data_IF_478942917783
#
_entry.id   IF_478942917783
#
_cell.length_a   1.000
_cell.length_b   1.000
_cell.length_c   1.000
_cell.angle_alpha   90.00
_cell.angle_beta   90.00
_cell.angle_gamma   90.00
#
_symmetry.space_group_name_H-M   'P 1'
#
loop_
_entity.id
_entity.type
_entity.pdbx_description
1 polymer ?
#
# COMPACT_ATOMS: atom_id res chain seq x y z
N UNK A 1 9.74 16.69 39.48
CA UNK A 1 9.63 15.87 40.90
C UNK A 1 9.66 16.33 41.81
N UNK A 2 10.52 17.56 42.00
CA UNK A 2 10.52 18.49 43.38
C UNK A 2 9.36 18.93 43.59
N UNK A 3 8.33 19.40 43.18
CA UNK A 3 7.06 20.14 43.16
C UNK A 3 6.10 18.94 43.86
N UNK A 4 6.65 17.63 43.08
CA UNK A 4 5.59 16.17 43.70
C UNK A 4 6.37 16.00 45.19
N UNK A 5 7.44 16.29 45.22
CA UNK A 5 7.81 15.98 46.50
C UNK A 5 7.38 16.41 47.71
N UNK A 6 7.47 18.15 47.28
CA UNK A 6 6.99 19.32 48.06
C UNK A 6 5.81 19.15 48.64
N UNK A 7 4.77 18.33 47.94
CA UNK A 7 3.03 18.19 47.98
C UNK A 7 2.73 19.67 47.08
N UNK A 8 3.05 20.37 46.17
CA UNK A 8 2.71 21.32 45.74
C UNK A 8 2.43 21.01 44.49
N UNK A 9 2.38 19.46 44.40
CA UNK A 9 1.82 19.58 42.65
C UNK A 9 1.09 17.80 43.13
N UNK A 10 0.53 17.77 42.63
CA UNK A 10 -0.62 16.02 42.43
C UNK A 10 0.00 15.10 41.31
N UNK A 11 0.17 13.98 41.35
CA UNK A 11 0.36 13.49 40.07
C UNK A 11 -0.98 12.93 39.18
N UNK A 12 -1.79 13.33 38.59
CA UNK A 12 -3.25 12.77 38.35
C UNK A 12 -2.75 11.31 37.72
N UNK A 13 -3.43 9.91 37.90
CA UNK A 13 -3.81 8.83 37.44
C UNK A 13 -3.59 9.42 36.10
N UNK A 14 -3.14 8.70 35.26
CA UNK A 14 -3.26 9.05 33.28
C UNK A 14 -4.61 7.91 32.98
N UNK A 15 -5.52 8.53 32.80
CA UNK A 15 -6.98 8.01 32.26
C UNK A 15 -6.23 7.40 31.11
N UNK A 16 -6.27 5.94 30.89
CA UNK A 16 -5.75 5.28 29.22
C UNK A 16 -7.22 5.44 28.82
N UNK A 17 -7.40 6.20 27.82
CA UNK A 17 -8.87 5.90 27.20
C UNK A 17 -8.60 4.40 25.94
N UNK A 18 -9.48 4.07 26.32
CA UNK A 18 -9.56 2.70 25.65
C UNK A 18 -9.52 2.80 24.09
N UNK A 19 -8.47 1.75 23.69
CA UNK A 19 -8.29 1.94 22.16
C UNK A 19 -9.90 1.56 21.77
N UNK A 20 -10.10 2.46 20.85
CA UNK A 20 -11.61 2.44 20.18
C UNK A 20 -10.88 2.04 18.81
N UNK A 21 -11.04 0.98 17.86
CA UNK A 21 -10.45 0.42 16.75
C UNK A 21 -10.97 1.52 15.98
N UNK A 22 -12.50 1.83 15.77
CA UNK A 22 -13.22 2.90 14.63
C UNK A 22 -13.05 4.50 15.42
N UNK A 23 -12.52 4.33 16.22
CA UNK A 23 -12.90 5.79 16.45
C UNK A 23 -11.64 6.68 15.69
N UNK A 24 -12.02 7.58 14.86
CA UNK A 24 -11.06 8.63 13.72
C UNK A 24 -10.35 7.76 12.87
N UNK A 25 -10.99 6.80 12.14
CA UNK A 25 -10.10 6.54 10.90
C UNK A 25 -10.22 7.48 9.69
N UNK A 26 -10.07 8.88 9.71
CA UNK A 26 -9.61 9.24 8.45
C UNK A 26 -9.30 9.83 7.43
N UNK A 27 -9.50 9.09 6.45
CA UNK A 27 -9.07 9.06 5.28
C UNK A 27 -9.51 9.97 4.46
N UNK A 28 -8.37 10.49 3.95
CA UNK A 28 -8.21 11.92 2.59
C UNK A 28 -8.88 11.74 1.76
N UNK A 29 -9.75 10.47 1.41
CA UNK A 29 -10.53 9.62 0.37
C UNK A 29 -11.26 8.77 0.70
N UNK A 30 -12.83 8.51 -0.21
CA UNK A 30 -13.49 7.76 0.14
C UNK A 30 -13.70 6.72 -1.09
N UNK A 31 -13.97 5.17 -0.83
CA UNK A 31 -14.15 4.23 -1.90
C UNK A 31 -15.68 4.93 -2.52
N UNK A 32 -16.49 5.60 -2.53
CA UNK A 32 -17.70 6.04 -3.44
C UNK A 32 -17.39 7.34 -4.20
N UNK A 33 -15.68 7.98 -4.19
CA UNK A 33 -14.91 8.34 -4.95
C UNK A 33 -14.93 7.75 -6.62
N UNK A 34 -14.93 6.62 -6.63
CA UNK A 34 -14.80 5.59 -7.59
C UNK A 34 -16.17 5.45 -8.36
N UNK A 35 -16.28 6.08 -9.27
CA UNK A 35 -17.61 6.00 -10.86
C UNK A 35 -17.30 4.61 -11.72
N UNK A 36 -18.30 4.04 -11.50
CA UNK A 36 -18.49 2.66 -12.02
C UNK A 36 -17.33 1.79 -11.83
N UNK A 37 -16.64 0.82 -12.71
CA UNK A 37 -16.07 0.01 -12.72
C UNK A 37 -16.01 -1.56 -11.58
N UNK A 38 -17.39 -1.65 -11.38
CA UNK A 38 -17.84 -2.11 -10.38
C UNK A 38 -17.12 -3.68 -10.21
N UNK A 39 -16.31 -4.12 -11.12
CA UNK A 39 -15.79 -5.64 -11.23
C UNK A 39 -14.57 -5.24 -10.86
N UNK A 40 -14.23 -3.86 -10.79
CA UNK A 40 -12.83 -3.68 -9.83
C UNK A 40 -12.92 -3.33 -8.65
N UNK A 41 -14.25 -3.02 -8.19
CA UNK A 41 -14.27 -2.46 -6.83
C UNK A 41 -14.44 -3.94 -6.48
N UNK A 42 -14.95 -4.94 -6.35
CA UNK A 42 -15.28 -6.22 -6.39
C UNK A 42 -13.71 -7.28 -6.04
N UNK A 43 -13.14 -6.94 -7.13
CA UNK A 43 -11.98 -7.15 -7.06
C UNK A 43 -10.94 -6.94 -5.90
N UNK A 44 -11.19 -5.56 -5.70
CA UNK A 44 -10.45 -4.77 -4.45
C UNK A 44 -10.95 -5.39 -3.30
N UNK A 45 -12.33 -5.34 -2.98
CA UNK A 45 -12.85 -5.61 -2.11
C UNK A 45 -12.39 -7.23 -1.44
N UNK A 46 -12.57 -8.51 -2.51
CA UNK A 46 -11.74 -9.58 -2.36
C UNK A 46 -10.67 -9.44 -1.84
N UNK A 47 -9.51 -8.46 -2.89
CA UNK A 47 -8.18 -8.52 -2.43
C UNK A 47 -7.97 -8.09 -0.68
N UNK A 48 -8.50 -6.81 -0.57
CA UNK A 48 -8.70 -6.48 0.95
C UNK A 48 -8.94 -7.89 2.14
N UNK A 49 -10.33 -8.25 1.82
CA UNK A 49 -10.57 -8.98 2.45
C UNK A 49 -9.91 -10.82 2.87
N UNK A 50 -9.37 -10.96 1.77
CA UNK A 50 -8.38 -12.28 2.20
C UNK A 50 -6.76 -11.55 2.09
N UNK A 51 -6.33 -9.96 2.16
CA UNK A 51 -4.94 -9.26 2.32
C UNK A 51 -4.23 -9.57 0.62
N UNK A 52 -5.03 -10.23 -0.21
CA UNK A 52 -4.61 -10.72 -1.71
C UNK A 52 -3.66 -9.51 -2.37
N UNK A 53 -2.53 -10.11 -2.84
CA UNK A 53 -1.88 -9.24 -3.66
C UNK A 53 -2.57 -9.11 -4.61
N UNK A 54 -2.41 -7.60 -5.77
CA UNK A 54 -3.31 -7.42 -6.71
C UNK A 54 -2.26 -6.76 -7.77
N UNK A 55 -2.52 -7.20 -9.02
CA UNK A 55 -1.97 -5.80 -9.64
C UNK A 55 -3.21 -5.47 -11.08
N UNK A 56 -2.68 -4.31 -11.22
CA UNK A 56 -3.84 -3.34 -12.10
C UNK A 56 -3.27 -3.10 -13.38
N UNK A 57 -4.20 -3.87 -14.65
CA UNK A 57 -3.51 -3.71 -15.71
C UNK A 57 -4.19 -2.69 -16.28
N UNK A 58 -4.08 -1.77 -17.22
CA UNK A 58 -4.93 -0.86 -17.58
C UNK A 58 -4.11 0.60 -18.55
N UNK A 59 -4.71 0.90 -19.46
CA UNK A 59 -4.34 2.17 -20.10
C UNK A 59 -3.89 3.58 -19.61
N UNK A 60 -2.66 4.06 -19.85
CA UNK A 60 -2.54 5.28 -19.21
C UNK A 60 -4.04 6.49 -18.82
N UNK A 61 -4.07 6.39 -17.79
CA UNK A 61 -5.49 7.45 -17.21
C UNK A 61 -6.46 6.63 -16.77
N UNK A 62 -6.75 5.71 -16.65
CA UNK A 62 -7.80 4.71 -16.20
C UNK A 62 -8.22 4.20 -15.15
N UNK A 63 -7.40 5.22 -14.11
CA UNK A 63 -7.55 5.49 -12.67
C UNK A 63 -6.80 4.66 -11.54
N UNK A 64 -5.91 3.43 -12.48
CA UNK A 64 -5.14 2.94 -11.19
C UNK A 64 -5.07 2.88 -10.08
N UNK A 65 -4.03 4.71 -10.13
CA UNK A 65 -3.54 4.93 -8.93
C UNK A 65 -4.70 5.95 -7.92
N UNK A 66 -5.67 5.69 -8.33
CA UNK A 66 -6.58 6.61 -7.82
C UNK A 66 -7.30 5.14 -6.54
N UNK A 67 -7.62 4.40 -7.00
CA UNK A 67 -8.23 2.94 -7.14
C UNK A 67 -7.80 2.24 -5.64
N UNK A 68 -5.73 2.24 -6.27
CA UNK A 68 -5.46 1.84 -4.99
C UNK A 68 -4.88 2.61 -4.07
N UNK A 69 -5.43 4.30 -4.09
CA UNK A 69 -5.24 5.16 -2.98
C UNK A 69 -6.35 4.72 -1.87
N UNK A 70 -7.55 4.69 -2.69
CA UNK A 70 -8.81 4.11 -1.45
C UNK A 70 -8.84 2.62 -1.26
N UNK A 71 -7.89 1.83 -1.33
CA UNK A 71 -7.98 0.60 -0.75
C UNK A 71 -7.73 0.49 0.51
N UNK A 72 -6.82 1.16 1.25
CA UNK A 72 -6.59 1.43 2.71
C UNK A 72 -8.08 1.33 3.51
N UNK A 73 -8.76 2.38 2.67
CA UNK A 73 -10.34 2.77 3.42
C UNK A 73 -11.55 1.62 3.77
N UNK A 74 -11.24 0.37 2.91
CA UNK A 74 -11.76 -0.33 3.06
C UNK A 74 -11.60 -1.71 3.73
N UNK A 75 -10.30 -1.64 4.02
CA UNK A 75 -9.52 -2.95 4.87
C UNK A 75 -9.67 -2.74 6.37
N UNK A 76 -9.83 -3.69 7.07
CA UNK A 76 -10.40 -4.23 8.68
C UNK A 76 -9.36 -3.05 9.41
N UNK A 77 -10.05 -2.33 10.39
CA UNK A 77 -9.27 -0.93 11.44
C UNK A 77 -7.96 -2.66 11.62
N UNK A 78 -7.03 -1.51 12.13
CA UNK A 78 -6.10 -2.16 12.92
C UNK A 78 -6.37 -2.35 14.27
N UNK A 79 -5.68 -3.55 15.07
CA UNK A 79 -6.23 -3.80 16.00
C UNK A 79 -4.82 -3.38 16.66
N UNK A 80 -4.83 -3.27 18.38
CA UNK A 80 -4.02 -2.23 18.86
C UNK A 80 -2.32 -2.94 18.59
N UNK A 81 -2.59 -4.31 18.38
CA UNK A 81 -1.37 -4.77 18.64
C UNK A 81 -0.79 -4.26 16.84
N UNK A 82 -1.68 -4.61 16.20
CA UNK A 82 -0.55 -3.82 14.76
C UNK A 82 -1.06 -2.51 14.72
N UNK A 83 -1.36 -1.87 15.60
CA UNK A 83 -1.31 -0.40 15.44
C UNK A 83 0.12 -0.18 16.38
N UNK A 84 0.37 -0.93 17.47
CA UNK A 84 1.95 -0.57 18.16
C UNK A 84 2.79 -1.12 17.39
N UNK A 85 2.49 -2.22 16.61
CA UNK A 85 3.55 -2.60 15.90
C UNK A 85 4.01 -1.82 14.59
N UNK A 86 3.15 -1.05 13.71
CA UNK A 86 3.24 0.15 12.72
C UNK A 86 3.56 1.02 13.46
N UNK A 87 3.51 1.58 14.73
CA UNK A 87 3.95 2.80 15.10
C UNK A 87 5.24 2.80 15.67
N UNK A 88 5.95 1.82 16.09
CA UNK A 88 6.97 1.42 16.74
C UNK A 88 8.12 1.49 15.17
N UNK A 89 7.80 1.09 14.09
CA UNK A 89 8.79 0.86 12.88
C UNK A 89 8.31 2.70 12.39
N UNK A 90 7.74 3.08 12.36
CA UNK A 90 7.42 4.57 11.93
C UNK A 90 8.01 5.52 12.92
N UNK A 91 7.99 5.36 13.83
CA UNK A 91 8.46 5.99 15.34
C UNK A 91 10.28 6.14 15.06
N UNK A 92 10.63 4.70 14.73
CA UNK A 92 12.34 4.55 13.98
C UNK A 92 13.29 5.75 13.35
N UNK A 93 12.12 5.87 12.31
CA UNK A 93 12.00 6.71 11.23
C UNK A 93 12.03 8.12 11.13
N UNK A 94 10.99 8.59 12.85
CA UNK A 94 10.66 10.15 12.87
C UNK A 94 9.39 10.56 12.50
N UNK A 95 8.40 9.29 11.46
CA UNK A 95 7.44 10.03 11.31
C UNK A 95 6.53 9.82 12.06
N UNK A 96 6.29 9.45 13.34
CA UNK A 96 5.56 9.75 14.47
C UNK A 96 5.54 11.17 14.81
N UNK A 97 4.58 12.08 14.86
CA UNK A 97 4.61 13.34 14.84
C UNK A 97 4.76 13.47 16.84
N UNK A 98 5.13 14.64 17.24
CA UNK A 98 5.20 14.70 18.65
C UNK A 98 3.54 14.82 18.85
N UNK A 99 3.39 14.59 20.03
CA UNK A 99 1.82 14.29 20.65
C UNK A 99 0.96 13.26 20.00
N UNK A 100 1.34 12.46 18.78
CA UNK A 100 0.62 11.06 18.15
C UNK A 100 0.77 9.97 19.30
N UNK A 101 -0.28 9.77 20.09
CA UNK A 101 -0.01 8.02 20.54
C UNK A 101 0.08 7.11 19.70
N UNK A 102 -0.30 6.92 19.04
CA UNK A 102 -0.72 5.50 17.87
C UNK A 102 -1.42 5.68 16.53
N UNK A 103 -0.39 5.26 15.35
CA UNK A 103 -0.72 5.35 14.43
C UNK A 103 -2.11 4.30 13.62
N UNK A 104 -3.00 4.71 13.96
CA UNK A 104 -4.81 4.80 13.63
C UNK A 104 -5.28 3.32 12.40
N UNK A 105 -4.72 4.12 11.69
CA UNK A 105 -5.03 4.27 9.89
C UNK A 105 -3.92 3.35 9.65
N UNK A 106 -4.22 2.58 8.38
CA UNK A 106 -3.10 1.46 7.40
C UNK A 106 -2.52 2.51 6.93
N UNK A 107 -0.77 2.36 6.75
CA UNK A 107 0.10 2.61 6.29
C UNK A 107 -0.43 2.69 4.60
N UNK A 108 -0.21 3.66 3.84
CA UNK A 108 -0.08 3.83 2.36
C UNK A 108 1.27 4.02 2.10
N UNK A 109 2.43 3.44 1.21
CA UNK A 109 3.01 3.32 0.72
C UNK A 109 3.64 3.44 -0.25
N UNK A 110 3.98 4.34 -1.73
CA UNK A 110 3.86 4.77 -3.18
C UNK A 110 5.57 5.19 -3.17
N UNK A 111 6.22 4.47 -3.03
CA UNK A 111 7.64 4.42 -3.48
C UNK A 111 7.85 4.58 -5.27
N UNK A 112 8.49 5.80 -5.92
CA UNK A 112 8.42 5.85 -7.08
C UNK A 112 9.39 4.87 -7.64
N UNK A 113 9.57 4.38 -8.70
CA UNK A 113 10.14 3.76 -9.69
C UNK A 113 11.69 3.61 -9.66
N UNK A 114 11.90 5.21 -9.29
CA UNK A 114 13.71 5.49 -9.15
C UNK A 114 14.72 5.11 -7.61
N UNK A 115 13.22 4.62 -6.81
CA UNK A 115 13.22 4.41 -5.64
C UNK A 115 15.00 3.10 -5.78
N UNK A 116 16.06 2.98 -4.58
CA UNK A 116 17.08 2.38 -4.59
C UNK A 116 16.61 0.95 -3.98
N UNK A 117 17.61 0.52 -3.88
CA UNK A 117 17.13 -1.18 -3.35
C UNK A 117 17.58 -1.16 -1.60
N UNK A 118 17.92 0.12 -1.11
CA UNK A 118 18.24 0.45 0.15
C UNK A 118 17.25 1.78 0.82
N UNK A 119 16.45 2.50 -0.46
CA UNK A 119 15.13 2.69 -0.10
C UNK A 119 14.38 2.06 0.49
N UNK A 120 14.02 1.12 -0.75
CA UNK A 120 12.75 -0.25 -0.51
C UNK A 120 13.01 -1.25 0.38
N UNK A 121 14.31 -1.80 0.70
CA UNK A 121 14.24 -2.40 1.86
C UNK A 121 14.93 -1.76 3.14
N UNK A 122 15.54 -0.80 3.32
CA UNK A 122 16.13 -0.33 4.23
C UNK A 122 17.79 -0.33 4.50
N UNK A 123 18.13 0.12 4.99
CA UNK A 123 19.67 -0.11 5.49
C UNK A 123 20.78 1.30 6.11
N UNK A 124 21.83 1.67 5.72
CA UNK A 124 22.61 2.46 6.56
C UNK A 124 23.65 1.78 7.09
N UNK A 125 24.49 2.74 8.25
CA UNK A 125 25.17 2.40 9.01
C UNK A 125 24.71 2.02 10.37
N UNK A 126 23.49 3.18 10.94
CA UNK A 126 22.92 2.27 12.00
C UNK A 126 21.51 1.88 10.81
N UNK A 127 21.23 0.47 10.77
CA UNK A 127 20.28 -0.13 9.65
C UNK A 127 18.56 0.92 9.87
N UNK A 128 18.36 1.42 8.85
CA UNK A 128 16.86 2.02 9.27
C UNK A 128 16.06 0.96 8.48
N UNK A 129 14.24 0.35 8.92
CA UNK A 129 13.11 -0.18 7.87
C UNK A 129 13.28 1.47 6.29
N UNK A 130 12.88 0.20 4.97
CA UNK A 130 12.83 0.82 3.93
C UNK A 130 11.32 1.13 4.05
N UNK A 131 10.88 1.21 3.04
CA UNK A 131 9.67 1.46 2.28
C UNK A 131 8.57 -0.06 2.25
N UNK A 132 9.15 -1.31 2.55
CA UNK A 132 8.33 -2.51 2.09
C UNK A 132 8.26 -2.62 4.26
N UNK A 133 9.26 -2.34 4.94
CA UNK A 133 8.76 -2.09 6.29
C UNK A 133 7.62 -0.87 6.80
N UNK A 134 7.94 0.22 6.53
CA UNK A 134 6.90 1.34 6.41
C UNK A 134 5.65 1.22 6.09
N UNK A 135 5.12 -0.18 5.04
CA UNK A 135 4.17 -0.26 4.74
C UNK A 135 3.44 -1.67 5.04
N UNK A 136 4.08 -1.68 6.67
CA UNK A 136 3.73 -3.18 7.68
C UNK A 136 2.11 -2.77 7.88
N UNK A 137 1.53 -3.66 7.82
CA UNK A 137 0.06 -3.94 8.19
C UNK A 137 -0.85 -2.47 7.32
N UNK A 138 -0.69 -2.39 6.15
CA UNK A 138 -1.10 -1.44 4.94
C UNK A 138 -0.64 -1.61 3.89
N UNK A 139 -0.65 -0.91 2.86
CA UNK A 139 -0.71 -1.10 1.80
C UNK A 139 0.82 -0.87 1.21
N UNK A 140 1.83 -1.49 0.80
CA UNK A 140 2.87 -1.26 -0.49
C UNK A 140 2.46 -1.20 -2.15
N UNK A 141 2.45 0.15 -2.53
CA UNK A 141 1.93 0.70 -3.99
C UNK A 141 2.74 0.79 -4.70
N UNK A 142 3.35 -0.40 -5.57
CA UNK A 142 3.98 0.21 -6.14
C UNK A 142 3.30 0.41 -7.95
N UNK A 143 3.81 1.92 -8.67
CA UNK A 143 3.39 2.36 -10.09
C UNK A 143 4.08 2.01 -11.07
N UNK A 144 3.54 1.91 -11.88
CA UNK A 144 4.65 1.44 -13.14
C UNK A 144 5.52 0.36 -13.31
N UNK A 145 5.35 -0.60 -12.27
CA UNK A 145 5.57 -1.74 -11.83
C UNK A 145 7.08 -2.47 -13.24
N UNK A 146 6.94 -2.30 -14.43
CA UNK A 146 7.91 -3.07 -15.29
C UNK A 146 8.94 -1.67 -15.45
N UNK A 147 9.18 -0.56 -15.06
CA UNK A 147 9.76 0.73 -14.92
C UNK A 147 10.79 0.81 -14.01
N UNK A 148 10.42 -0.37 -12.67
CA UNK A 148 11.40 -0.52 -11.23
C UNK A 148 12.45 -1.57 -12.04
N UNK A 149 13.87 -1.44 -11.40
CA UNK A 149 15.05 -2.08 -11.64
C UNK A 149 14.68 -3.58 -11.21
N UNK A 150 15.11 -4.74 -12.30
CA UNK A 150 14.90 -6.13 -11.83
C UNK A 150 14.95 -6.21 -10.62
N UNK A 151 16.33 -5.96 -9.85
CA UNK A 151 16.67 -6.09 -8.88
C UNK A 151 15.94 -5.75 -7.59
N UNK A 152 15.86 -4.55 -7.46
CA UNK A 152 14.64 -3.86 -6.65
C UNK A 152 13.59 -4.81 -6.78
N UNK A 153 13.32 -5.31 -8.04
CA UNK A 153 11.69 -5.71 -7.61
C UNK A 153 12.08 -7.55 -7.36
N UNK A 154 13.21 -7.78 -7.27
CA UNK A 154 13.55 -9.51 -7.21
C UNK A 154 13.48 -9.55 -5.52
N UNK A 155 13.78 -8.39 -4.89
CA UNK A 155 14.08 -8.29 -3.21
C UNK A 155 12.56 -8.33 -2.60
N UNK A 156 11.55 -7.90 -2.88
CA UNK A 156 9.97 -8.28 -2.94
C UNK A 156 9.38 -9.85 -2.77
N UNK A 157 9.87 -10.72 -2.99
CA UNK A 157 9.98 -12.07 -3.06
C UNK A 157 9.62 -12.91 -1.83
N UNK A 158 11.19 -12.84 -0.75
CA UNK A 158 11.10 -12.85 0.44
C UNK A 158 10.05 -11.94 1.95
N UNK A 159 10.24 -10.83 1.52
CA UNK A 159 9.41 -10.19 2.30
C UNK A 159 7.70 -10.64 2.06
N UNK A 160 7.16 -10.73 0.69
CA UNK A 160 5.78 -11.19 0.61
C UNK A 160 5.58 -12.86 1.02
N UNK A 161 6.86 -13.63 1.62
CA UNK A 161 6.74 -14.96 1.79
C UNK A 161 6.72 -14.85 3.45
N UNK A 162 7.89 -14.53 3.82
CA UNK A 162 8.19 -14.30 5.34
C UNK A 162 7.54 -13.37 6.21
N UNK A 163 7.09 -12.12 5.65
CA UNK A 163 6.37 -11.03 6.43
C UNK A 163 7.48 -10.52 6.93
N UNK A 164 9.11 -10.72 6.76
CA UNK A 164 10.14 -10.13 7.23
C UNK A 164 11.15 -9.23 6.15
N UNK A 165 11.76 -8.18 6.81
CA UNK A 165 12.72 -8.04 6.23
C UNK A 165 14.18 -7.87 7.20
N UNK A 166 15.27 -8.67 6.34
CA UNK A 166 16.17 -9.01 6.89
C UNK A 166 17.26 -7.99 6.72
N UNK A 167 18.35 -6.89 7.37
CA UNK A 167 18.69 -6.01 6.90
C UNK A 167 20.50 -6.67 7.93
N UNK A 168 21.28 -7.34 6.93
CA UNK A 168 22.38 -7.57 7.84
C UNK A 168 23.45 -6.93 7.30
N UNK A 169 24.47 -6.71 8.58
CA UNK A 169 25.70 -5.91 8.55
C UNK A 169 26.61 -6.23 8.87
N UNK A 170 27.63 -5.97 8.91
CA UNK A 170 29.02 -6.75 9.72
C UNK A 170 29.02 -6.67 11.02
N UNK A 171 28.24 -5.64 11.87
CA UNK A 171 27.97 -6.18 13.25
C UNK A 171 27.01 -6.15 13.54
N UNK A 172 25.81 -6.52 13.11
CA UNK A 172 24.61 -6.64 13.53
C UNK A 172 23.66 -7.09 12.56
N UNK A 173 22.50 -8.01 12.83
CA UNK A 173 20.89 -8.28 12.04
C UNK A 173 20.01 -8.04 12.28
N UNK A 174 19.36 -6.96 11.54
CA UNK A 174 18.06 -6.71 12.38
C UNK A 174 17.11 -7.12 11.20
N UNK A 175 15.96 -8.01 11.96
CA UNK A 175 14.72 -7.91 11.33
C UNK A 175 13.77 -6.50 11.45
N UNK A 176 12.89 -6.42 10.35
CA UNK A 176 11.78 -5.39 10.21
C UNK A 176 10.45 -6.17 10.22
N UNK A 177 9.30 -5.87 10.82
CA UNK A 177 8.11 -6.58 10.05
C UNK A 177 7.52 -6.34 8.83
N UNK A 178 7.18 -6.96 8.01
CA UNK A 178 7.11 -6.56 6.42
C UNK A 178 5.16 -7.18 6.25
N UNK A 179 4.53 -7.11 7.14
CA UNK A 179 2.99 -7.97 6.84
C UNK A 179 2.83 -6.75 6.06
N UNK A 180 2.51 -6.95 4.76
CA UNK A 180 2.03 -5.62 3.62
C UNK A 180 1.35 -6.44 2.37
N UNK A 181 0.48 -5.65 2.51
CA UNK A 181 -0.69 -6.33 1.00
C UNK A 181 0.58 -5.40 -0.47
N UNK A 182 0.39 -6.23 -1.64
CA UNK A 182 1.13 -5.58 -2.52
C UNK A 182 0.28 -5.26 -3.70
N UNK A 183 0.04 -4.10 -3.76
CA UNK A 183 -0.63 -3.55 -4.91
C UNK A 183 0.31 -2.98 -6.02
N UNK A 184 0.30 -3.71 -7.54
CA UNK A 184 0.98 -3.22 -8.07
C UNK A 184 0.13 -2.67 -9.39
N UNK A 185 0.66 -1.67 -10.24
CA UNK A 185 -0.34 -0.68 -11.29
C UNK A 185 0.78 -0.87 -12.70
N UNK A 186 0.45 -1.24 -13.52
CA UNK A 186 1.01 -1.40 -15.49
C UNK A 186 0.56 -1.46 -16.22
N UNK A 187 1.09 -0.20 -17.26
CA UNK A 187 -0.04 -0.04 -18.30
C UNK A 187 0.41 -1.46 -19.24
N UNK A 188 -0.70 -2.20 -20.11
CA UNK A 188 -0.31 -3.38 -20.88
C UNK A 188 0.71 -3.47 -22.11
N UNK A 189 1.71 -2.66 -22.30
CA UNK A 189 2.52 -2.14 -22.56
C UNK A 189 3.60 -1.06 -22.72
N UNK A 190 4.33 -0.79 -23.35
CA UNK A 190 5.12 0.72 -23.52
C UNK A 190 4.30 2.18 -23.89
N UNK A 191 3.40 1.45 -25.14
CA UNK A 191 2.27 3.05 -25.46
C UNK A 191 1.09 2.81 -24.35
N UNK A 192 1.10 2.01 -23.99
CA UNK A 192 -0.42 1.79 -23.09
C UNK A 192 -1.80 1.24 -23.29
N UNK A 193 -1.72 0.84 -25.03
CA UNK A 193 -2.63 1.07 -26.00
C UNK A 193 -2.94 -0.82 -26.11
N UNK A 194 -2.13 -1.80 -25.68
CA UNK A 194 -2.21 -2.98 -26.47
C UNK A 194 -3.50 -3.57 -25.82
N UNK A 195 -4.34 -4.23 -26.58
CA UNK A 195 -5.43 -4.48 -26.26
C UNK A 195 -6.62 -3.35 -26.02
N UNK A 196 -6.63 -2.05 -26.47
CA UNK A 196 -7.27 -1.06 -26.16
C UNK A 196 -8.62 -0.86 -27.44
N UNK A 197 -9.86 -0.66 -26.80
CA UNK A 197 -11.12 -1.00 -27.64
C UNK A 197 -11.52 0.34 -28.98
N UNK A 198 -10.52 1.25 -28.20
CA UNK A 198 -10.59 2.35 -29.36
C UNK A 198 -9.70 3.21 -29.52
N UNK A 199 -8.02 2.46 -29.15
CA UNK A 199 -6.79 3.23 -29.40
C UNK A 199 -5.74 2.48 -30.14
N UNK A 200 -5.28 2.43 -31.04
CA UNK A 200 -4.61 1.06 -31.83
C UNK A 200 -3.26 1.18 -30.50
N UNK A 201 -2.67 0.15 -30.72
CA UNK A 201 -0.97 0.14 -30.21
C UNK A 201 0.13 0.36 -31.02
N UNK A 202 1.07 1.39 -30.93
CA UNK A 202 1.71 1.49 -31.78
C UNK A 202 3.11 1.05 -31.46
N UNK A 203 3.17 -0.09 -30.46
CA UNK A 203 4.15 -0.79 -30.29
C UNK A 203 5.11 -1.26 -31.77
N UNK A 204 6.01 -1.57 -32.08
CA UNK A 204 6.89 -2.62 -32.23
C UNK A 204 6.69 -3.62 -32.09
N UNK A 205 6.94 -5.09 -33.03
CA UNK A 205 6.39 -6.27 -32.88
C UNK A 205 7.70 -6.72 -31.78
N UNK A 206 7.20 -7.52 -30.85
CA UNK A 206 8.13 -7.95 -29.54
C UNK A 206 7.99 -6.99 -28.99
N UNK A 207 7.91 -5.74 -28.76
CA UNK A 207 8.47 -4.28 -27.56
C UNK A 207 7.36 -4.63 -26.62
N UNK A 208 6.28 -5.56 -26.93
CA UNK A 208 5.09 -6.11 -25.65
C UNK A 208 5.79 -7.25 -25.24
N UNK A 209 6.07 -8.23 -25.84
CA UNK A 209 6.63 -9.56 -25.13
C UNK A 209 8.21 -8.75 -24.09
N UNK A 210 9.13 -7.78 -24.66
CA UNK A 210 9.75 -7.03 -23.67
C UNK A 210 9.33 -6.55 -22.61
N UNK A 211 8.77 -5.69 -22.80
CA UNK A 211 8.16 -5.05 -21.66
C UNK A 211 7.41 -5.54 -20.60
N UNK A 212 6.81 -6.51 -20.70
CA UNK A 212 5.92 -8.00 -19.86
C UNK A 212 7.10 -8.50 -19.48
N UNK A 213 8.23 -9.01 -19.91
CA UNK A 213 9.26 -9.96 -19.54
C UNK A 213 9.86 -9.17 -18.54
N UNK A 214 10.01 -8.03 -18.29
CA UNK A 214 10.77 -7.13 -17.09
C UNK A 214 10.02 -7.49 -15.74
N UNK A 215 9.30 -8.26 -15.62
CA UNK A 215 8.58 -9.10 -14.41
C UNK A 215 8.93 -10.27 -14.36
N UNK A 216 9.68 -10.71 -13.74
CA UNK A 216 9.77 -12.01 -13.54
C UNK A 216 9.04 -13.03 -13.18
N UNK A 217 8.52 -14.03 -13.46
CA UNK A 217 7.04 -15.35 -13.13
C UNK A 217 7.13 -15.46 -12.01
N UNK A 218 8.32 -15.72 -11.21
CA UNK A 218 8.22 -15.89 -9.92
C UNK A 218 7.70 -14.93 -8.60
N UNK A 219 7.99 -13.30 -9.56
CA UNK A 219 7.02 -12.37 -8.65
C UNK A 219 5.69 -12.22 -9.19
N UNK A 220 5.14 -12.66 -10.45
CA UNK A 220 3.89 -12.21 -10.89
C UNK A 220 3.18 -14.05 -10.40
N UNK A 221 3.98 -14.94 -9.57
CA UNK A 221 2.86 -15.91 -9.22
C UNK A 221 2.59 -15.88 -7.86
N UNK A 222 3.14 -14.67 -6.99
CA UNK A 222 3.18 -14.16 -5.67
C UNK A 222 2.17 -13.09 -5.85
N UNK A 223 1.27 -12.47 -6.81
CA UNK A 223 0.54 -11.89 -7.07
C UNK A 223 -0.94 -12.68 -7.30
N UNK A 224 -1.82 -12.45 -6.32
CA UNK A 224 -3.00 -13.36 -6.61
C UNK A 224 -3.92 -13.17 -7.22
N UNK A 225 -4.04 -11.44 -7.62
CA UNK A 225 -5.38 -11.05 -8.52
C UNK A 225 -4.75 -10.41 -9.68
N UNK A 226 -5.05 -10.21 -10.88
CA UNK A 226 -4.98 -10.16 -11.92
C UNK A 226 -5.59 -9.49 -12.28
N UNK A 227 -5.77 -7.90 -12.23
CA UNK A 227 -7.38 -6.60 -12.56
C UNK A 227 -7.28 -5.99 -13.70
N UNK A 228 -7.87 -6.28 -14.97
CA UNK A 228 -7.82 -5.28 -15.87
C UNK A 228 -8.54 -3.99 -15.66
N UNK A 229 -8.29 -2.59 -15.85
CA UNK A 229 -8.50 -1.72 -15.74
C UNK A 229 -8.91 -1.26 -16.83
N UNK A 230 -10.39 -0.93 -17.75
CA UNK A 230 -10.89 -0.35 -18.12
C UNK A 230 -10.99 1.24 -18.21
N UNK A 231 -10.65 2.23 -18.86
CA UNK A 231 -10.98 3.46 -19.02
C UNK A 231 -13.00 3.34 -18.62
N UNK A 232 -13.32 4.47 -18.21
CA UNK A 232 -14.91 4.60 -17.60
C UNK A 232 -15.19 5.74 -18.65
N UNK A 233 -16.14 5.34 -19.31
CA UNK A 233 -16.90 6.39 -20.17
C UNK A 233 -17.34 7.56 -19.85
N UNK A 234 -16.97 8.56 -20.71
CA UNK A 234 -17.61 10.04 -19.96
C UNK A 234 -18.75 10.13 -19.22
N UNK A 235 -19.48 9.44 -20.27
CA UNK A 235 -21.00 9.44 -19.55
C UNK A 235 -21.31 9.08 -18.43
N UNK A 236 -20.47 7.93 -17.57
CA UNK A 236 -20.50 7.31 -16.52
C UNK A 236 -20.14 7.99 -15.57
N UNK A 237 -18.73 8.88 -16.02
CA UNK A 237 -18.50 10.15 -15.10
C UNK A 237 -18.75 10.87 -14.85
N UNK A 238 -19.58 11.28 -15.83
CA UNK A 238 -20.84 12.62 -15.43
C UNK A 238 -22.34 11.90 -14.61
N UNK A 239 -22.77 11.08 -14.68
CA UNK A 239 -23.62 10.63 -13.66
C UNK A 239 -23.36 10.84 -11.99
N UNK A 240 -24.51 11.46 -11.50
CA UNK A 240 -24.42 12.00 -9.96
C UNK A 240 -24.82 10.61 -9.02
N UNK A 241 -24.01 9.41 -9.54
CA UNK A 241 -24.44 7.91 -8.51
C UNK A 241 -23.36 8.34 -8.04
N UNK A 242 -23.36 8.58 -6.81
CA UNK A 242 -22.42 8.57 -5.59
C UNK A 242 -22.13 6.70 -5.44
N UNK A 243 -21.31 6.50 -5.42
CA UNK A 243 -20.43 4.96 -5.16
C UNK A 243 -20.91 4.74 -3.48
N UNK A 244 -20.57 3.57 -2.84
CA UNK A 244 -20.56 2.64 -2.14
C UNK A 244 -19.57 3.73 -1.16
N UNK A 245 -20.06 3.71 0.57
CA UNK A 245 -19.02 4.72 0.91
C UNK A 245 -18.28 3.53 1.43
N UNK A 246 -16.53 3.68 1.50
CA UNK A 246 -15.48 2.98 2.22
C UNK A 246 -16.30 2.31 3.64
N UNK A 247 -16.83 2.81 4.71
CA UNK A 247 -17.54 2.13 5.94
C UNK A 247 -18.46 0.67 5.72
N UNK A 248 -19.42 1.16 4.42
CA UNK A 248 -20.03 0.08 3.94
C UNK A 248 -19.53 -1.29 3.74
N UNK A 249 -17.96 -0.88 2.29
CA UNK A 249 -17.55 -1.84 2.14
C UNK A 249 -16.84 -2.54 2.71
N UNK A 250 -16.32 -1.68 4.44
CA UNK A 250 -15.40 -2.45 5.02
C UNK A 250 -15.63 -3.42 6.05
N UNK A 251 -17.60 -3.35 6.35
CA UNK A 251 -18.50 -4.20 7.23
C UNK A 251 -18.43 -5.16 6.59
N UNK A 252 -18.35 -5.67 5.37
CA UNK A 252 -18.43 -7.19 4.56
C UNK A 252 -17.07 -7.52 4.53
N UNK A 253 -16.21 -6.63 4.27
CA UNK A 253 -14.53 -7.28 4.44
C UNK A 253 -13.94 -7.71 5.72
#
# INVERSE_FOLDING_TARGET
>A
VISLLNGTSSLQPIEISRYEEDADNVYAFDFSDVKGQENIKRALEVSAAGSHNVILIGSPGSGKTMLAKRLPTIMPSMTLREALETTKIHSVVGLVGNGLSLLKTRPFRSPHHTTSYVGLVGGGAYPQPGEISLAHNGVLFLDELPEFKRNVLEVLRQPMEDRLVTIARAKQTIEFPANFMLVAAMNPCPCGYYNHPTQECSCQPGAVEKYLNRISGPLLDRIDLHVEVVPVPFEELSKKNVGEKSCVVRERV
#
